data_IF_557934550494
#
_entry.id   IF_557934550494
#
_cell.length_a   1.000
_cell.length_b   1.000
_cell.length_c   1.000
_cell.angle_alpha   90.00
_cell.angle_beta   90.00
_cell.angle_gamma   90.00
#
_symmetry.space_group_name_H-M   'P 1'
#
loop_
_entity.id
_entity.type
_entity.pdbx_description
1 polymer ?
#
# COMPACT_ATOMS: atom_id res chain seq x y z
N UNK A 1 -8.58 16.66 -3.88
CA UNK A 1 -8.19 15.28 -4.48
C UNK A 1 -6.64 15.92 -4.20
N UNK A 2 -5.80 14.88 -3.43
CA UNK A 2 -4.61 15.22 -2.93
C UNK A 2 -3.61 13.57 -2.59
N UNK A 3 -3.57 13.06 -3.59
CA UNK A 3 -2.60 11.51 -3.41
C UNK A 3 -1.74 11.90 -4.58
N UNK A 4 -0.43 11.45 -4.42
CA UNK A 4 0.81 12.33 -3.61
C UNK A 4 2.41 11.97 -4.70
N UNK A 5 3.32 12.75 -4.10
CA UNK A 5 4.32 12.79 -5.33
C UNK A 5 4.93 11.18 -5.36
N UNK A 6 4.77 10.22 -5.00
CA UNK A 6 5.38 8.50 -4.88
C UNK A 6 4.57 8.37 -6.05
N UNK A 7 3.65 8.35 -6.43
CA UNK A 7 2.79 7.85 -8.09
C UNK A 7 3.05 8.46 -8.83
N UNK A 8 3.37 9.99 -8.84
CA UNK A 8 3.86 10.80 -9.63
C UNK A 8 5.26 10.72 -9.94
N UNK A 9 6.39 10.61 -9.19
CA UNK A 9 7.70 9.91 -9.41
C UNK A 9 7.52 8.64 -10.17
N UNK A 10 6.61 7.84 -9.78
CA UNK A 10 6.61 6.25 -10.61
C UNK A 10 6.26 6.25 -12.20
N UNK A 11 5.33 7.54 -12.43
CA UNK A 11 5.12 8.30 -14.06
C UNK A 11 5.67 8.52 -14.46
N UNK A 12 6.90 9.56 -13.88
CA UNK A 12 8.11 10.17 -14.45
C UNK A 12 8.87 8.74 -14.90
N UNK A 13 9.24 8.28 -13.70
CA UNK A 13 10.37 6.60 -14.46
C UNK A 13 9.73 6.29 -15.20
N UNK A 14 8.40 5.61 -15.60
CA UNK A 14 7.80 5.12 -16.44
C UNK A 14 7.78 5.66 -18.03
N UNK A 15 7.75 6.93 -17.69
CA UNK A 15 7.77 8.01 -19.22
C UNK A 15 8.92 7.97 -19.71
N UNK A 16 9.96 8.47 -18.85
CA UNK A 16 11.58 8.86 -19.18
C UNK A 16 12.02 7.19 -19.40
N UNK A 17 11.82 6.20 -18.88
CA UNK A 17 12.08 4.55 -19.68
C UNK A 17 11.42 4.16 -20.58
N UNK A 18 9.88 4.91 -21.04
CA UNK A 18 9.61 4.68 -22.56
C UNK A 18 10.29 5.50 -23.72
N UNK A 19 10.54 7.01 -23.05
CA UNK A 19 11.05 7.46 -24.43
C UNK A 19 12.26 7.60 -24.53
N UNK A 20 12.96 6.47 -23.56
CA UNK A 20 14.69 6.73 -23.14
C UNK A 20 15.24 8.16 -23.33
N UNK A 21 14.45 9.16 -22.22
CA UNK A 21 15.06 10.25 -22.02
C UNK A 21 15.03 10.59 -20.44
N UNK A 22 15.97 10.63 -19.66
CA UNK A 22 16.34 11.06 -18.27
C UNK A 22 16.86 12.57 -18.17
N UNK A 23 15.34 13.64 -18.40
CA UNK A 23 15.68 15.36 -17.93
C UNK A 23 16.38 16.02 -17.00
N UNK A 24 18.08 16.25 -17.16
CA UNK A 24 18.41 16.91 -16.54
C UNK A 24 18.66 18.67 -16.92
N UNK A 25 18.63 18.33 -18.69
CA UNK A 25 18.64 20.07 -18.61
C UNK A 25 17.85 20.46 -19.34
N UNK A 26 17.54 22.23 -19.95
CA UNK A 26 16.23 22.61 -20.45
C UNK A 26 15.91 21.99 -21.61
N UNK A 27 16.98 21.11 -22.35
CA UNK A 27 16.90 20.90 -23.45
C UNK A 27 16.14 19.24 -23.77
N UNK A 28 16.34 18.39 -22.99
CA UNK A 28 15.92 17.39 -22.58
C UNK A 28 14.36 17.36 -22.04
N UNK A 29 14.01 18.29 -21.50
CA UNK A 29 12.65 18.65 -20.90
C UNK A 29 12.06 18.97 -22.31
N UNK A 30 12.58 19.33 -23.04
CA UNK A 30 11.92 20.10 -24.65
C UNK A 30 11.60 18.90 -25.29
N UNK A 31 12.54 18.24 -25.74
CA UNK A 31 12.74 16.73 -26.15
C UNK A 31 12.00 15.68 -25.73
N UNK A 32 11.49 15.68 -24.41
CA UNK A 32 10.91 14.83 -23.96
C UNK A 32 9.38 15.43 -24.53
N UNK A 33 9.35 16.60 -24.19
CA UNK A 33 7.91 17.44 -24.87
C UNK A 33 7.64 16.97 -25.75
N UNK A 34 8.30 16.85 -27.08
CA UNK A 34 8.16 16.90 -28.32
C UNK A 34 8.49 14.92 -28.66
N UNK A 35 8.96 14.47 -27.76
CA UNK A 35 8.72 12.94 -27.67
C UNK A 35 7.16 12.21 -27.21
N UNK A 36 6.89 13.14 -26.29
CA UNK A 36 5.59 12.86 -25.94
C UNK A 36 4.06 12.96 -26.61
N UNK A 37 4.60 14.44 -27.03
CA UNK A 37 3.64 14.80 -28.40
C UNK A 37 3.17 13.91 -29.59
N UNK A 38 4.44 13.36 -30.40
CA UNK A 38 4.54 12.78 -31.40
C UNK A 38 4.12 11.16 -30.82
N UNK A 39 4.09 10.44 -29.84
CA UNK A 39 3.18 9.35 -29.91
C UNK A 39 1.52 9.86 -29.45
N UNK A 40 1.23 10.93 -28.70
CA UNK A 40 0.17 11.28 -28.56
C UNK A 40 -0.61 11.48 -29.88
N UNK A 41 -0.10 12.21 -30.61
CA UNK A 41 -0.71 12.69 -32.59
C UNK A 41 -0.73 10.74 -32.93
N UNK A 42 0.23 9.99 -32.62
CA UNK A 42 -0.09 8.37 -32.95
C UNK A 42 -1.52 7.95 -32.74
N UNK A 43 -1.92 8.27 -31.73
CA UNK A 43 -2.69 7.33 -30.83
C UNK A 43 -4.30 7.87 -30.98
N UNK A 44 -4.16 9.22 -31.62
CA UNK A 44 -5.28 9.99 -32.18
C UNK A 44 -5.83 10.99 -31.03
N UNK A 45 -7.30 11.32 -31.62
CA UNK A 45 -7.85 12.38 -31.04
C UNK A 45 -8.67 11.25 -29.75
N UNK A 46 -9.10 12.13 -28.51
CA UNK A 46 -10.23 11.53 -27.38
C UNK A 46 -11.22 12.69 -27.15
N UNK A 47 -12.67 12.17 -26.62
CA UNK A 47 -13.70 13.08 -26.04
C UNK A 47 -13.97 13.51 -27.23
N UNK A 48 -15.50 14.13 -27.29
CA UNK A 48 -16.48 14.08 -27.93
C UNK A 48 -16.16 14.90 -29.27
N UNK A 49 -14.93 15.70 -29.00
CA UNK A 49 -14.54 17.04 -30.30
C UNK A 49 -13.73 15.67 -31.06
N UNK A 50 -13.05 14.56 -30.95
CA UNK A 50 -11.98 14.25 -31.33
C UNK A 50 -10.32 14.63 -31.77
N UNK A 51 -10.33 15.58 -30.40
CA UNK A 51 -9.10 16.71 -30.74
C UNK A 51 -7.84 15.88 -30.53
N UNK A 52 -6.91 15.81 -31.10
CA UNK A 52 -5.45 15.61 -30.62
C UNK A 52 -5.35 15.92 -29.09
N UNK A 53 -4.86 14.85 -28.69
CA UNK A 53 -3.64 15.48 -26.91
C UNK A 53 -2.37 16.20 -27.16
N UNK A 54 -2.37 17.07 -26.61
CA UNK A 54 -0.52 17.71 -26.25
C UNK A 54 -0.54 18.12 -25.06
N UNK A 55 0.67 17.69 -24.78
CA UNK A 55 1.28 18.32 -23.32
C UNK A 55 2.31 19.84 -23.53
N UNK A 56 2.08 20.78 -22.99
CA UNK A 56 3.32 21.97 -23.17
C UNK A 56 4.38 21.77 -22.71
N UNK A 57 5.63 22.42 -23.34
CA UNK A 57 6.54 22.37 -22.17
C UNK A 57 6.51 22.82 -20.77
N UNK A 58 6.31 23.41 -20.73
CA UNK A 58 5.66 24.63 -19.13
C UNK A 58 5.02 23.47 -18.54
N UNK A 59 4.40 22.73 -18.77
CA UNK A 59 3.50 21.54 -18.04
C UNK A 59 4.80 20.36 -17.67
N UNK A 60 5.57 20.25 -19.08
CA UNK A 60 6.55 18.91 -18.33
C UNK A 60 7.68 19.60 -17.52
N UNK A 61 8.01 20.98 -17.21
CA UNK A 61 8.76 21.76 -16.40
C UNK A 61 8.35 21.67 -15.16
N UNK A 62 6.70 21.86 -14.82
CA UNK A 62 6.08 21.79 -13.42
C UNK A 62 5.74 20.34 -13.25
N UNK A 63 5.34 19.32 -13.91
CA UNK A 63 5.56 17.98 -13.63
C UNK A 63 6.64 17.45 -13.19
N UNK A 64 8.04 18.02 -13.92
CA UNK A 64 9.35 17.36 -13.16
C UNK A 64 9.87 18.21 -12.19
N UNK A 65 9.78 19.55 -11.80
CA UNK A 65 9.83 20.60 -10.92
C UNK A 65 11.19 21.05 -11.19
N UNK A 66 11.28 21.28 -12.72
CA UNK A 66 12.39 21.81 -13.00
C UNK A 66 12.71 23.16 -13.08
N UNK A 67 11.65 24.02 -12.41
CA UNK A 67 11.41 25.42 -11.78
C UNK A 67 11.07 24.91 -10.19
N UNK A 68 12.09 25.95 -9.09
CA UNK A 68 11.95 25.73 -7.27
C UNK A 68 10.46 26.03 -7.06
N UNK A 69 9.39 26.73 -7.69
CA UNK A 69 8.40 27.27 -6.73
C UNK A 69 7.32 26.84 -7.83
N UNK A 70 6.99 25.48 -7.79
CA UNK A 70 5.81 24.79 -8.36
C UNK A 70 5.21 23.79 -7.59
N UNK A 71 4.89 24.11 -6.31
CA UNK A 71 4.38 23.11 -5.45
C UNK A 71 2.70 23.16 -6.32
N UNK A 72 2.52 23.52 -7.49
CA UNK A 72 1.03 23.33 -7.45
C UNK A 72 0.85 22.01 -8.47
N UNK A 73 -0.46 21.49 -7.53
CA UNK A 73 -1.05 20.26 -7.57
C UNK A 73 -0.92 20.15 -9.16
N UNK A 74 -0.75 19.37 -9.92
CA UNK A 74 -0.89 18.98 -11.01
C UNK A 74 -2.43 18.29 -11.52
N UNK A 75 -3.24 18.62 -12.26
CA UNK A 75 -4.54 18.41 -12.48
C UNK A 75 -4.32 17.03 -13.05
N UNK A 76 -5.34 15.91 -12.48
CA UNK A 76 -5.82 15.01 -13.08
C UNK A 76 -5.95 14.70 -14.45
N UNK A 77 -6.43 15.67 -15.24
CA UNK A 77 -6.06 15.38 -16.86
C UNK A 77 -4.87 15.67 -17.13
N UNK A 78 -3.91 16.20 -16.89
CA UNK A 78 -2.70 16.25 -16.95
C UNK A 78 -1.68 15.02 -17.02
N UNK A 79 -1.86 14.14 -15.56
CA UNK A 79 -1.54 12.59 -15.24
C UNK A 79 -2.42 12.03 -16.45
N UNK A 80 -3.57 12.27 -16.63
CA UNK A 80 -4.28 10.77 -18.17
C UNK A 80 -4.07 11.40 -19.05
N UNK A 81 -3.13 12.46 -19.60
CA UNK A 81 -2.44 12.61 -20.68
C UNK A 81 -1.05 12.07 -20.78
N UNK A 82 -0.36 12.23 -19.84
CA UNK A 82 0.89 11.62 -19.33
C UNK A 82 0.73 9.66 -19.31
N UNK A 83 -0.25 9.46 -18.86
CA UNK A 83 -0.78 8.13 -18.94
C UNK A 83 -0.76 7.37 -19.90
N UNK A 84 -1.33 8.34 -20.90
CA UNK A 84 -1.97 7.77 -22.34
C UNK A 84 -0.73 7.73 -23.04
N UNK A 85 0.24 8.80 -23.33
CA UNK A 85 1.90 9.05 -23.98
C UNK A 85 2.53 7.35 -23.88
N UNK A 86 2.24 6.84 -22.75
CA UNK A 86 2.88 5.25 -22.14
C UNK A 86 1.67 4.28 -22.29
N UNK A 87 0.81 4.39 -23.18
CA UNK A 87 0.21 3.41 -23.66
C UNK A 87 -1.21 2.70 -22.66
N UNK A 88 -1.41 3.73 -21.27
CA UNK A 88 -2.32 3.51 -20.70
C UNK A 88 -3.72 4.24 -20.71
N UNK A 89 -4.86 3.45 -20.77
CA UNK A 89 -6.37 4.06 -21.20
C UNK A 89 -6.54 5.66 -20.17
N UNK A 90 -5.75 5.43 -19.12
CA UNK A 90 -6.39 7.20 -18.29
C UNK A 90 -5.10 6.82 -17.20
N UNK A 91 -5.42 8.06 -16.35
CA UNK A 91 -4.58 8.28 -15.13
C UNK A 91 -4.90 6.78 -14.10
N UNK A 92 -6.32 6.38 -13.63
CA UNK A 92 -6.68 5.81 -13.19
C UNK A 92 -6.01 4.02 -13.55
N UNK A 93 -6.09 3.85 -15.08
CA UNK A 93 -5.90 2.74 -15.53
C UNK A 93 -4.05 2.52 -15.55
N UNK A 94 -3.09 3.57 -15.51
CA UNK A 94 -2.08 3.43 -15.07
C UNK A 94 -2.19 3.27 -13.85
N UNK A 95 -2.77 3.79 -12.40
CA UNK A 95 -2.19 3.28 -10.99
C UNK A 95 -2.91 1.72 -10.81
N UNK A 96 -3.95 1.21 -11.41
CA UNK A 96 -4.70 -0.07 -11.44
C UNK A 96 -3.45 -0.64 -11.97
N UNK A 97 -3.14 -0.86 -13.46
CA UNK A 97 -2.03 -1.79 -13.86
C UNK A 97 -0.66 -1.48 -13.14
N UNK A 98 -0.08 -0.52 -12.85
CA UNK A 98 1.11 -0.09 -12.04
C UNK A 98 1.21 -0.81 -10.49
N UNK A 99 -0.09 -1.10 -10.07
CA UNK A 99 -0.05 -1.57 -8.66
C UNK A 99 -0.44 -2.93 -8.95
N UNK A 100 -0.56 -3.36 -10.50
CA UNK A 100 -1.01 -4.82 -10.30
C UNK A 100 0.38 -5.56 -11.37
N UNK A 101 1.59 -5.02 -11.65
CA UNK A 101 2.92 -4.87 -11.95
C UNK A 101 4.19 -4.62 -11.31
N UNK A 102 3.84 -4.33 -10.13
CA UNK A 102 4.92 -4.00 -9.66
C UNK A 102 4.98 -4.98 -7.99
N UNK A 103 3.79 -6.10 -7.65
CA UNK A 103 3.48 -6.88 -6.80
C UNK A 103 2.86 -5.82 -5.60
N UNK A 104 3.17 -4.15 -5.85
CA UNK A 104 3.00 -3.10 -4.86
C UNK A 104 1.70 -3.37 -4.53
N UNK A 105 1.26 -4.52 -3.54
CA UNK A 105 -0.27 -4.12 -2.39
C UNK A 105 -0.37 -2.62 -2.67
N UNK A 106 -1.44 -2.20 -3.19
CA UNK A 106 -2.13 -0.60 -2.87
C UNK A 106 -1.60 -0.42 -1.32
N UNK A 107 -1.13 0.50 -1.23
CA UNK A 107 -0.71 1.34 -0.51
C UNK A 107 -2.25 2.26 0.38
N UNK A 108 -3.39 2.09 -0.41
CA UNK A 108 -4.75 2.80 0.08
C UNK A 108 -5.44 1.22 0.31
N UNK A 109 -5.79 1.07 1.12
CA UNK A 109 -7.18 0.24 1.72
C UNK A 109 -8.10 0.64 1.32
N UNK A 110 -8.73 0.63 0.59
CA UNK A 110 -10.75 0.97 0.51
C UNK A 110 -11.16 -0.10 1.36
N UNK A 111 -12.48 0.12 1.87
CA UNK A 111 -13.38 -0.41 2.57
C UNK A 111 -13.80 -1.40 2.33
N UNK A 112 -13.69 -1.28 0.66
CA UNK A 112 -14.53 -2.92 0.40
C UNK A 112 -13.23 -4.04 0.33
N UNK A 113 -12.51 -3.69 0.16
CA UNK A 113 -10.78 -4.37 0.21
C UNK A 113 -11.03 -5.06 1.23
N UNK A 114 -10.62 -4.21 2.49
CA UNK A 114 -10.70 -4.37 3.74
C UNK A 114 -12.09 -5.74 4.25
N UNK A 115 -13.23 -4.87 3.70
CA UNK A 115 -14.50 -5.76 4.10
C UNK A 115 -14.27 -7.56 3.68
N UNK A 116 -13.37 -7.59 1.99
CA UNK A 116 -13.50 -8.65 1.57
C UNK A 116 -12.40 -9.54 2.21
N UNK A 117 -11.13 -8.93 2.37
CA UNK A 117 -10.35 -9.78 2.75
C UNK A 117 -10.50 -9.98 3.92
N UNK A 118 -10.98 -9.35 4.97
CA UNK A 118 -10.97 -9.71 6.14
C UNK A 118 -11.99 -11.07 6.63
N UNK A 119 -13.16 -11.13 5.72
CA UNK A 119 -14.39 -12.09 5.57
C UNK A 119 -13.63 -13.56 5.62
N UNK A 120 -12.35 -13.43 5.03
CA UNK A 120 -11.60 -14.75 4.85
C UNK A 120 -10.67 -14.93 5.65
N UNK A 121 -10.90 -14.42 7.07
CA UNK A 121 -9.07 -14.88 8.08
C UNK A 121 -10.32 -14.63 9.64
N UNK A 122 -10.23 -15.37 9.98
CA UNK A 122 -10.87 -15.57 11.82
C UNK A 122 -9.94 -15.93 12.65
N UNK A 123 -9.24 -14.64 13.56
CA UNK A 123 -8.19 -15.71 14.50
C UNK A 123 -9.20 -16.31 15.44
N UNK A 124 -9.90 -15.39 15.90
CA UNK A 124 -10.68 -16.72 16.65
C UNK A 124 -10.77 -18.19 16.56
N UNK A 125 -10.92 -18.77 15.24
CA UNK A 125 -10.70 -19.94 15.05
C UNK A 125 -9.07 -20.82 15.04
N UNK A 126 -8.34 -20.20 15.62
CA UNK A 126 -6.77 -20.64 16.03
C UNK A 126 -6.77 -21.66 16.85
N UNK A 127 -7.14 -22.60 16.91
CA UNK A 127 -6.99 -23.67 18.09
C UNK A 127 -5.45 -23.72 18.65
N UNK A 128 -4.88 -22.64 19.58
CA UNK A 128 -3.74 -22.46 19.78
C UNK A 128 -2.98 -23.81 20.81
N UNK A 129 -3.78 -24.45 21.05
CA UNK A 129 -3.78 -25.98 22.39
C UNK A 129 -2.88 -27.00 21.48
N UNK A 130 -3.27 -26.61 19.69
CA UNK A 130 -3.32 -27.66 19.45
C UNK A 130 -1.84 -27.74 18.61
N UNK A 131 -1.45 -26.39 18.67
CA UNK A 131 -0.05 -25.94 17.63
C UNK A 131 0.96 -26.27 18.24
N UNK A 132 1.86 -26.92 17.73
CA UNK A 132 2.80 -27.48 17.90
C UNK A 132 4.27 -27.27 17.85
N UNK A 133 5.58 -27.74 19.30
CA UNK A 133 6.44 -26.80 18.17
C UNK A 133 7.06 -27.17 16.95
N UNK A 134 7.59 -25.92 16.84
CA UNK A 134 8.27 -25.42 14.86
C UNK A 134 7.01 -25.69 14.08
N UNK A 135 5.46 -25.78 14.29
CA UNK A 135 4.73 -25.10 13.39
C UNK A 135 4.76 -23.70 13.07
N UNK A 136 4.11 -23.32 12.08
CA UNK A 136 3.97 -22.53 11.42
C UNK A 136 2.31 -21.95 11.44
N UNK A 137 2.35 -20.24 11.97
CA UNK A 137 1.17 -19.93 11.91
C UNK A 137 0.62 -18.70 11.66
N UNK A 138 -0.05 -18.56 10.18
CA UNK A 138 0.14 -17.33 9.26
C UNK A 138 -1.27 -16.83 10.36
N UNK A 139 -1.11 -15.16 10.47
CA UNK A 139 -1.74 -14.71 10.96
C UNK A 139 -2.34 -13.58 10.48
N UNK A 140 -3.25 -13.04 10.40
CA UNK A 140 -3.97 -11.71 9.39
C UNK A 140 -4.36 -11.40 8.33
N UNK A 141 -4.22 -10.69 7.49
CA UNK A 141 -4.56 -10.35 5.97
C UNK A 141 -3.63 -10.12 4.83
N UNK A 142 -3.46 -11.40 4.32
CA UNK A 142 -2.83 -11.64 3.61
C UNK A 142 -2.61 -10.87 2.32
N UNK A 143 -2.19 -10.32 1.35
CA UNK A 143 -0.82 -10.22 1.51
C UNK A 143 -0.42 -8.63 1.81
N UNK A 144 -1.44 -8.36 2.81
CA UNK A 144 -1.16 -6.72 3.17
C UNK A 144 -0.93 -6.34 4.61
N UNK A 145 -1.37 -7.21 5.30
CA UNK A 145 -1.48 -7.00 6.76
C UNK A 145 -1.28 -8.07 7.60
N UNK A 146 -0.15 -9.02 8.09
CA UNK A 146 0.25 -10.28 8.66
C UNK A 146 1.20 -10.12 9.24
N UNK A 147 1.07 -11.25 9.91
CA UNK A 147 2.37 -11.95 10.47
C UNK A 147 2.29 -13.30 10.34
N UNK A 148 4.08 -14.19 10.09
CA UNK A 148 3.81 -15.50 10.31
C UNK A 148 4.97 -16.22 11.72
N UNK A 149 4.22 -16.77 12.53
CA UNK A 149 4.43 -17.02 14.11
C UNK A 149 5.32 -18.06 13.69
N UNK A 150 6.23 -18.49 14.49
CA UNK A 150 6.88 -19.68 14.16
C UNK A 150 6.52 -20.39 16.28
N UNK A 151 5.52 -21.32 16.46
CA UNK A 151 5.51 -22.16 17.89
C UNK A 151 7.08 -22.28 18.49
N UNK A 152 7.55 -21.77 19.44
CA UNK A 152 9.02 -22.71 19.86
C UNK A 152 8.76 -23.04 20.85
N UNK A 153 7.52 -22.99 22.03
CA UNK A 153 7.28 -23.80 23.31
C UNK A 153 5.87 -23.90 23.29
N UNK A 154 5.16 -24.28 24.62
CA UNK A 154 3.69 -24.52 24.80
C UNK A 154 3.48 -22.92 25.14
N UNK A 155 2.47 -22.69 24.04
CA UNK A 155 1.76 -21.29 24.18
C UNK A 155 2.81 -20.33 23.53
N UNK A 156 3.71 -20.37 23.29
CA UNK A 156 5.15 -19.54 23.06
C UNK A 156 5.36 -19.80 21.88
N UNK A 157 5.56 -18.37 21.17
CA UNK A 157 5.10 -18.09 19.73
C UNK A 157 6.65 -16.79 19.61
N UNK A 158 7.46 -16.95 18.35
CA UNK A 158 7.99 -15.89 18.07
C UNK A 158 7.80 -15.34 16.34
N UNK A 159 7.62 -13.68 16.34
CA UNK A 159 7.21 -13.22 14.84
C UNK A 159 8.46 -13.57 14.37
N UNK A 160 8.90 -14.62 12.85
CA UNK A 160 9.47 -14.88 12.13
C UNK A 160 9.36 -14.17 10.62
N UNK A 161 8.19 -13.57 10.56
CA UNK A 161 7.87 -12.79 9.32
C UNK A 161 6.49 -11.55 9.93
N UNK A 162 7.13 -10.19 9.39
CA UNK A 162 5.58 -9.31 9.36
C UNK A 162 5.54 -8.50 8.15
N UNK A 163 4.06 -7.78 8.15
CA UNK A 163 4.21 -6.91 7.12
C UNK A 163 2.97 -5.85 8.01
N UNK A 164 2.76 -4.58 7.94
CA UNK A 164 2.29 -3.76 8.80
C UNK A 164 1.48 -3.75 10.13
N UNK A 165 2.43 -4.96 10.72
CA UNK A 165 2.07 -5.28 12.56
C UNK A 165 2.75 -4.44 12.72
N UNK A 166 2.30 -4.48 14.46
CA UNK A 166 2.38 -3.40 15.39
C UNK A 166 3.64 -4.10 16.10
N UNK A 167 4.10 -5.11 16.24
CA UNK A 167 4.82 -6.07 16.79
C UNK A 167 5.80 -6.39 15.75
N UNK A 168 7.07 -6.24 15.75
CA UNK A 168 8.09 -6.58 14.88
C UNK A 168 9.01 -8.45 15.07
N UNK A 169 9.53 -8.55 13.93
CA UNK A 169 10.29 -10.09 13.90
C UNK A 169 10.88 -9.92 14.83
N UNK A 170 11.44 -11.23 15.58
CA UNK A 170 12.03 -11.50 16.76
C UNK A 170 11.57 -11.33 17.71
N UNK A 171 10.25 -10.69 17.95
CA UNK A 171 9.22 -10.53 19.09
C UNK A 171 8.79 -11.74 19.51
N UNK A 172 9.01 -12.34 20.86
CA UNK A 172 8.30 -13.76 21.42
C UNK A 172 6.94 -12.95 22.65
N UNK A 173 5.88 -14.03 22.57
CA UNK A 173 5.17 -13.92 23.22
C UNK A 173 4.45 -14.83 23.96
N UNK A 174 3.81 -14.95 24.87
CA UNK A 174 2.70 -16.29 25.22
C UNK A 174 1.61 -15.79 25.16
N UNK A 175 1.00 -16.79 23.98
CA UNK A 175 -1.04 -16.46 24.11
C UNK A 175 -2.12 -17.96 23.79
N UNK A 176 -2.83 -17.41 24.83
CA UNK A 176 -4.15 -18.44 24.77
C UNK A 176 -4.74 -19.02 23.67
N UNK A 177 -4.77 -17.10 22.76
CA UNK A 177 -5.59 -17.13 21.75
C UNK A 177 -5.51 -15.76 20.70
N UNK A 178 -6.04 -15.66 19.61
CA UNK A 178 -6.24 -14.27 19.34
C UNK A 178 -7.52 -13.46 18.70
N UNK A 179 -7.28 -12.37 18.98
CA UNK A 179 -8.94 -11.52 19.03
C UNK A 179 -8.51 -10.56 17.79
N UNK A 180 -9.90 -9.75 16.85
CA UNK A 180 -9.84 -8.99 16.62
C UNK A 180 -10.06 -7.82 17.50
N UNK A 181 -8.90 -6.48 17.26
CA UNK A 181 -9.67 -5.64 18.25
C UNK A 181 -10.84 -4.84 17.78
N UNK A 182 -11.31 -4.10 18.93
CA UNK A 182 -12.61 -3.56 19.06
C UNK A 182 -13.05 -2.40 18.08
N UNK A 183 -11.94 -1.64 18.02
CA UNK A 183 -11.44 -0.30 17.64
C UNK A 183 -11.28 -0.51 16.16
N UNK A 184 -12.25 -0.27 15.09
CA UNK A 184 -11.50 -0.34 13.55
C UNK A 184 -11.27 0.92 12.93
N UNK A 185 -10.05 0.72 12.80
CA UNK A 185 -9.89 2.41 12.30
C UNK A 185 -10.63 2.66 10.48
N UNK A 186 -11.13 4.11 9.95
CA UNK A 186 -11.31 3.95 8.80
C UNK A 186 -10.09 3.66 7.69
N UNK A 187 -10.24 2.96 6.91
CA UNK A 187 -8.97 3.21 5.80
C UNK A 187 -8.08 2.10 6.22
N UNK A 188 -7.81 0.95 7.42
CA UNK A 188 -7.14 0.28 7.89
C UNK A 188 -7.85 -1.48 7.90
N UNK A 189 -6.81 -2.03 7.76
CA UNK A 189 -7.28 -3.39 8.45
C UNK A 189 -7.30 -3.67 9.98
N UNK A 190 -8.55 -4.66 10.13
CA UNK A 190 -8.21 -4.53 12.03
C UNK A 190 -7.24 -4.99 12.48
N UNK A 191 -7.02 -4.32 13.92
CA UNK A 191 -5.78 -4.91 14.66
C UNK A 191 -6.34 -6.15 15.26
N UNK A 192 -4.62 -7.16 15.28
CA UNK A 192 -5.36 -8.41 16.02
C UNK A 192 -4.52 -8.06 17.27
N UNK A 193 -4.98 -9.14 18.17
CA UNK A 193 -5.11 -9.01 19.52
C UNK A 193 -4.30 -10.23 19.90
N UNK A 194 -3.65 -10.29 20.67
CA UNK A 194 -3.55 -11.78 21.26
C UNK A 194 -3.57 -11.90 22.76
N UNK A 195 -4.32 -12.86 23.36
CA UNK A 195 -4.50 -12.81 24.67
C UNK A 195 -3.90 -13.44 25.50
N UNK A 196 -3.07 -12.99 26.84
CA UNK A 196 -1.66 -13.59 26.85
C UNK A 196 -1.85 -14.78 28.01
N UNK A 197 -0.98 -15.60 27.63
CA UNK A 197 -0.99 -17.13 29.28
C UNK A 197 -0.90 -16.62 30.42
N UNK A 198 -2.29 -16.65 31.10
CA UNK A 198 -1.88 -16.02 33.06
C UNK A 198 -0.68 -16.12 33.22
N UNK A 199 0.35 -16.97 33.72
CA UNK A 199 1.37 -16.99 34.07
C UNK A 199 1.82 -15.79 33.95
N UNK A 200 1.63 -15.22 33.19
CA UNK A 200 2.02 -13.42 32.13
C UNK A 200 1.63 -12.66 33.18
N UNK A 201 0.42 -12.35 34.34
CA UNK A 201 -0.19 -11.79 34.61
C UNK A 201 -0.04 -11.18 35.97
N UNK A 202 1.14 -11.33 36.59
CA UNK A 202 1.64 -10.54 37.90
C UNK A 202 1.85 -9.19 37.77
N UNK A 203 0.80 -8.73 38.04
CA UNK A 203 0.39 -6.99 38.59
C UNK A 203 -0.54 -6.34 36.96
N UNK A 204 -0.58 -7.43 36.21
CA UNK A 204 -1.64 -7.05 34.94
C UNK A 204 -3.70 -7.36 35.02
N UNK A 205 -3.96 -7.02 35.92
CA UNK A 205 -5.35 -7.06 35.75
C UNK A 205 -6.10 -6.48 34.64
N UNK A 206 -6.20 -7.26 33.97
CA UNK A 206 -7.38 -6.83 32.59
C UNK A 206 -7.87 -7.75 31.75
N UNK A 207 -9.03 -7.95 32.06
CA UNK A 207 -10.23 -9.00 31.26
C UNK A 207 -10.16 -8.24 29.97
N UNK A 208 -10.20 -9.14 29.21
CA UNK A 208 -10.95 -8.91 27.65
C UNK A 208 -12.00 -8.44 27.22
N UNK A 209 -12.87 -8.22 28.41
CA UNK A 209 -14.24 -7.49 28.60
C UNK A 209 -13.58 -6.17 28.79
N UNK A 210 -12.35 -5.34 28.87
CA UNK A 210 -12.61 -3.91 29.09
C UNK A 210 -11.34 -3.59 27.57
N UNK A 211 -12.22 -3.57 26.40
CA UNK A 211 -12.08 -3.30 26.12
C UNK A 211 -11.50 -2.02 25.23
N UNK A 212 -11.26 -0.89 26.41
CA UNK A 212 -11.28 0.50 26.34
C UNK A 212 -9.73 1.04 26.21
N UNK A 213 -8.88 0.00 27.25
CA UNK A 213 -7.74 0.09 27.06
C UNK A 213 -6.59 -1.23 26.91
N UNK A 214 -6.38 -1.42 25.82
CA UNK A 214 -5.65 -2.97 25.91
C UNK A 214 -4.37 -2.14 25.42
N UNK A 215 -2.96 -2.61 26.36
CA UNK A 215 -1.79 -1.99 26.06
C UNK A 215 -0.97 -2.61 24.59
N UNK A 216 -0.31 -2.04 23.88
CA UNK A 216 -0.07 -1.94 22.50
C UNK A 216 1.23 -3.50 22.58
N UNK A 217 1.78 -3.94 23.71
CA UNK A 217 2.18 -4.81 23.21
C UNK A 217 1.85 -6.28 23.05
N UNK A 218 0.30 -5.90 23.44
CA UNK A 218 -0.42 -7.13 23.25
C UNK A 218 -1.10 -6.96 21.80
N UNK A 219 -0.78 -5.86 20.51
CA UNK A 219 -1.55 -6.05 19.16
C UNK A 219 -0.13 -6.61 18.47
N UNK A 220 -0.63 -7.30 17.94
CA UNK A 220 0.26 -8.28 16.80
C UNK A 220 0.49 -7.03 16.02
#
# INVERSE_FOLDING_TARGET
MKNPPAELCKLRKAIEDEFKVHPETKQDYITLAQKINGKLKTLGGRGEYNKAESISEETIYKVWEYRKNNEAVVSPKTLGILARSIDYLSWGDFIEKYKLKSNEIPESFTPELIETVSAFFNPELIDVPRIKKDEEVHIGWSPYKYAILKCIGEYEFTIIEEKNMCNKNGFTFLTTGFHLSPEKKEFSFPDIIFEPFYDDLEDEHWTLSDLTTIPKKYYL
#
